data_IF_035696182341
#
_entry.id   IF_035696182341
#
_cell.length_a   1.000
_cell.length_b   1.000
_cell.length_c   1.000
_cell.angle_alpha   90.00
_cell.angle_beta   90.00
_cell.angle_gamma   90.00
#
_symmetry.space_group_name_H-M   'P 1'
#
loop_
_entity.id
_entity.type
_entity.pdbx_description
1 polymer ?
#
# COMPACT_ATOMS: atom_id res chain seq x y z
N UNK A 1 -1.53 -0.21 14.77
CA UNK A 1 -0.41 -0.69 15.05
C UNK A 1 -0.08 -1.90 14.30
N UNK A 2 -0.03 -2.14 12.83
CA UNK A 2 -0.21 -3.04 12.40
C UNK A 2 1.10 -3.97 12.53
N UNK A 3 1.11 -5.51 13.42
CA UNK A 3 1.66 -6.02 14.04
C UNK A 3 2.34 -7.01 12.48
N UNK A 4 3.63 -6.66 12.13
CA UNK A 4 4.60 -7.32 11.15
C UNK A 4 5.00 -8.71 12.01
N UNK A 5 4.77 -9.60 11.37
CA UNK A 5 4.92 -11.04 12.23
C UNK A 5 6.40 -11.03 10.87
N UNK A 6 7.51 -11.40 11.30
CA UNK A 6 8.44 -11.54 10.45
C UNK A 6 8.04 -13.22 10.55
N UNK A 7 8.10 -14.03 9.47
CA UNK A 7 7.72 -15.76 9.19
C UNK A 7 8.95 -16.28 8.81
N UNK A 8 10.31 -15.48 8.47
CA UNK A 8 11.67 -15.84 8.17
C UNK A 8 12.69 -14.87 8.36
N UNK A 9 13.59 -14.69 9.49
CA UNK A 9 14.26 -13.99 9.21
C UNK A 9 15.63 -14.11 8.47
N UNK A 10 15.45 -13.75 7.00
CA UNK A 10 16.90 -13.23 6.08
C UNK A 10 17.87 -13.27 6.67
N UNK A 11 18.31 -14.71 7.36
CA UNK A 11 20.13 -14.55 8.15
C UNK A 11 21.06 -14.32 6.91
N UNK A 12 20.97 -14.39 5.59
CA UNK A 12 22.00 -14.03 5.20
C UNK A 12 21.58 -13.75 3.93
N UNK A 13 20.46 -13.40 3.38
CA UNK A 13 20.37 -12.65 1.73
C UNK A 13 20.11 -11.23 1.89
N UNK A 14 20.98 -10.70 0.94
CA UNK A 14 20.93 -9.21 -0.05
C UNK A 14 19.33 -8.71 0.31
N UNK A 15 19.62 -7.56 0.89
CA UNK A 15 18.10 -6.57 1.19
C UNK A 15 17.90 -6.44 -0.51
N UNK A 16 18.28 -6.79 -1.89
CA UNK A 16 18.27 -6.89 -3.21
C UNK A 16 17.52 -7.75 -3.97
N UNK A 17 18.10 -8.79 -2.78
CA UNK A 17 17.19 -10.16 -3.32
C UNK A 17 16.07 -10.85 -2.37
N UNK A 18 15.90 -9.90 -1.69
CA UNK A 18 14.51 -10.63 -0.52
C UNK A 18 13.17 -9.50 -1.28
N UNK A 19 11.85 -9.79 -1.41
CA UNK A 19 10.99 -9.44 -1.52
C UNK A 19 9.68 -9.52 -0.47
N UNK A 20 9.33 -8.22 -0.34
CA UNK A 20 8.14 -8.51 1.02
C UNK A 20 7.19 -8.77 0.34
N UNK A 21 6.05 -9.66 1.26
CA UNK A 21 5.02 -10.03 0.68
C UNK A 21 4.03 -9.24 1.77
N UNK A 22 3.05 -8.83 0.75
CA UNK A 22 1.58 -8.67 1.88
C UNK A 22 0.33 -8.93 1.74
N UNK A 23 -0.26 -9.56 2.63
CA UNK A 23 -1.68 -10.63 3.01
C UNK A 23 -2.72 -9.49 3.24
N UNK A 24 -3.69 -9.57 2.41
CA UNK A 24 -4.62 -8.64 2.25
C UNK A 24 -5.96 -9.60 2.31
N UNK A 25 -7.00 -8.99 3.38
CA UNK A 25 -8.49 -9.67 3.88
C UNK A 25 -9.20 -9.69 2.76
N UNK A 26 -9.15 -9.33 1.27
CA UNK A 26 -9.47 -9.05 0.00
C UNK A 26 -8.83 -9.48 -0.99
N UNK A 27 -9.44 -10.14 -1.82
CA UNK A 27 -8.38 -10.31 -3.06
C UNK A 27 -8.56 -9.10 -4.10
N UNK A 28 -7.05 -8.41 -3.80
CA UNK A 28 -6.66 -7.46 -4.62
C UNK A 28 -7.17 -6.92 -5.94
N UNK A 29 -6.90 -8.25 -6.80
CA UNK A 29 -7.09 -8.28 -8.45
C UNK A 29 -8.71 -7.46 -8.65
N UNK A 30 -9.45 -7.83 -7.78
CA UNK A 30 -11.42 -7.35 -7.98
C UNK A 30 -11.07 -5.71 -8.06
N UNK A 31 -9.85 -4.99 -7.51
CA UNK A 31 -9.99 -3.72 -7.67
C UNK A 31 -8.39 -3.22 -8.39
N UNK A 32 -7.53 -4.04 -9.09
CA UNK A 32 -6.66 -3.85 -9.70
C UNK A 32 -7.64 -3.14 -11.04
N UNK A 33 -6.48 -2.16 -12.13
CA UNK A 33 -6.76 -1.40 -13.27
C UNK A 33 -5.70 -1.80 -13.93
N UNK A 34 -6.19 -2.31 -15.00
CA UNK A 34 -5.24 -2.67 -16.43
C UNK A 34 -3.72 -3.33 -15.82
N UNK A 35 -4.26 -4.62 -14.94
CA UNK A 35 -2.89 -5.31 -14.08
C UNK A 35 -1.90 -4.28 -13.27
N UNK A 36 -2.37 -2.79 -12.91
CA UNK A 36 -2.19 -1.81 -11.84
C UNK A 36 -2.75 -2.66 -10.60
N UNK A 37 -1.30 -2.22 -9.59
CA UNK A 37 -1.94 -2.77 -7.90
C UNK A 37 -3.68 -1.82 -7.80
N UNK A 38 -4.22 -2.27 -6.91
CA UNK A 38 -5.17 -1.12 -6.46
C UNK A 38 -5.28 -0.49 -5.72
N UNK A 39 -5.91 0.67 -5.56
CA UNK A 39 -5.43 1.94 -5.01
C UNK A 39 -5.28 1.81 -3.54
N UNK A 40 -6.29 1.48 -2.89
CA UNK A 40 -6.38 0.77 -1.55
C UNK A 40 -5.10 0.30 -0.94
N UNK A 41 -4.59 -0.92 -1.82
CA UNK A 41 -3.22 -1.63 -1.11
C UNK A 41 -2.20 -0.81 -1.55
N UNK A 42 -2.43 -0.10 -2.33
CA UNK A 42 -0.89 0.96 -2.29
C UNK A 42 -1.24 1.97 -1.41
N UNK A 43 -1.84 2.26 -0.65
CA UNK A 43 -2.47 3.81 -0.12
C UNK A 43 -1.60 2.72 1.29
N UNK A 44 -2.22 2.09 1.34
CA UNK A 44 -1.89 1.40 2.80
C UNK A 44 -0.32 0.42 2.77
N UNK A 45 0.33 0.04 1.57
CA UNK A 45 1.48 0.07 1.23
C UNK A 45 2.73 0.97 1.67
N UNK A 46 2.07 2.56 1.21
CA UNK A 46 2.46 3.79 1.54
C UNK A 46 1.85 4.39 3.03
N UNK A 47 1.46 4.65 3.38
CA UNK A 47 0.52 5.25 4.61
C UNK A 47 1.61 5.70 5.91
N UNK A 48 2.24 4.72 5.80
CA UNK A 48 3.43 4.80 7.15
C UNK A 48 4.60 6.03 6.78
N UNK A 49 4.95 6.19 5.43
CA UNK A 49 6.11 6.86 4.74
C UNK A 49 6.15 8.46 5.61
N UNK A 50 7.14 8.58 6.04
CA UNK A 50 7.60 10.03 6.39
C UNK A 50 7.67 11.15 5.53
N UNK A 51 7.66 11.11 3.87
CA UNK A 51 7.93 12.02 2.95
C UNK A 51 6.47 12.65 2.93
N UNK A 52 6.25 13.95 3.06
CA UNK A 52 5.45 14.75 3.35
C UNK A 52 4.57 14.99 2.11
N UNK A 53 6.02 14.60 0.61
CA UNK A 53 5.04 14.63 -0.27
C UNK A 53 4.21 13.32 -0.78
N UNK A 54 4.52 12.44 -0.65
CA UNK A 54 3.80 11.27 -0.64
C UNK A 54 2.63 11.25 0.70
N UNK A 55 2.50 11.94 1.71
CA UNK A 55 1.36 12.16 2.21
C UNK A 55 0.58 12.82 1.59
N UNK A 56 0.88 14.02 1.14
CA UNK A 56 0.21 15.13 0.21
C UNK A 56 -1.04 13.98 -0.87
N UNK A 57 -0.40 13.59 -1.32
CA UNK A 57 -0.76 12.63 -2.95
C UNK A 57 -1.31 11.28 -1.81
N UNK A 58 -1.59 10.99 -0.86
CA UNK A 58 -1.86 9.56 -0.44
C UNK A 58 -3.39 10.48 0.20
N UNK A 59 -3.69 11.77 0.67
CA UNK A 59 -4.42 12.59 1.08
C UNK A 59 -5.33 12.76 -0.24
N UNK A 60 -4.66 12.92 -1.21
CA UNK A 60 -5.65 13.50 -2.50
C UNK A 60 -6.05 11.72 -3.13
N UNK A 61 -5.55 10.88 -3.08
CA UNK A 61 -6.03 9.08 -3.19
C UNK A 61 -7.20 8.91 -2.46
N UNK A 62 -7.51 9.42 -1.10
CA UNK A 62 -8.48 9.36 -0.19
C UNK A 62 -9.61 10.24 -0.55
N UNK A 63 -9.31 11.69 -1.06
CA UNK A 63 -10.50 12.11 -1.70
C UNK A 63 -10.73 11.61 -2.60
N UNK A 64 -10.49 11.07 -3.66
CA UNK A 64 -11.13 10.09 -4.85
C UNK A 64 -11.73 8.91 -4.32
N UNK A 65 -11.31 8.45 -3.51
CA UNK A 65 -12.25 7.39 -2.88
C UNK A 65 -13.54 7.46 -2.18
N UNK A 66 -13.49 8.17 -1.40
CA UNK A 66 -14.56 8.99 -0.60
C UNK A 66 -15.61 9.29 -1.19
N UNK A 67 -15.68 9.99 -2.76
CA UNK A 67 -16.68 10.36 -3.42
C UNK A 67 -16.17 12.52 -2.78
N UNK A 68 -15.49 12.64 -1.89
CA UNK A 68 -15.13 14.27 -1.62
C UNK A 68 -15.23 14.85 -2.43
N UNK A 69 -13.80 14.81 -4.08
CA UNK A 69 -13.70 15.62 -4.69
C UNK A 69 -14.65 15.67 -5.55
N UNK A 70 -15.78 15.23 -5.39
CA UNK A 70 -16.78 14.97 -6.16
C UNK A 70 -18.02 16.13 -5.64
N UNK A 71 -18.16 16.14 -4.25
CA UNK A 71 -18.91 16.97 -3.73
C UNK A 71 -18.37 18.63 -3.54
N UNK A 72 -16.95 18.97 -3.74
CA UNK A 72 -16.39 20.37 -4.03
C UNK A 72 -16.14 20.87 -5.17
#
# INVERSE_FOLDING_TARGET
VDKFEIVDEPGWEKPSEICKVELWNYDPVKLCENGIVDKLSLYASLKDTKDPRVQGELENVLEELSGSKWFR
#
